data_IF_823424990853
#
_entry.id   IF_823424990853
#
_cell.length_a   1.000
_cell.length_b   1.000
_cell.length_c   1.000
_cell.angle_alpha   90.00
_cell.angle_beta   90.00
_cell.angle_gamma   90.00
#
_symmetry.space_group_name_H-M   'P 1'
#
loop_
_entity.id
_entity.type
_entity.pdbx_description
1 polymer ?
#
# COMPACT_ATOMS: atom_id res chain seq x y z
N UNK A 1 63.42 48.84 -5.33
CA UNK A 1 62.91 49.92 -4.22
C UNK A 1 61.76 48.65 -3.70
N UNK A 2 61.60 49.46 -2.34
CA UNK A 2 60.45 48.86 -1.10
C UNK A 2 59.86 47.32 -1.40
N UNK A 3 60.31 46.31 -1.09
CA UNK A 3 59.68 45.81 0.72
C UNK A 3 58.06 46.20 1.04
N UNK A 4 56.83 45.63 1.16
CA UNK A 4 56.24 44.81 1.90
C UNK A 4 55.87 44.13 1.97
N UNK A 5 56.51 43.35 3.20
CA UNK A 5 56.09 41.74 3.86
C UNK A 5 55.10 42.45 4.90
N UNK A 6 53.63 42.30 5.13
CA UNK A 6 52.79 42.46 6.30
C UNK A 6 53.01 41.41 7.00
N UNK A 7 53.35 41.53 8.46
CA UNK A 7 52.77 40.26 9.23
C UNK A 7 51.79 40.93 9.77
N UNK A 8 51.02 39.88 10.23
CA UNK A 8 49.74 39.69 11.53
C UNK A 8 49.68 38.53 12.35
N UNK A 9 50.64 39.12 13.32
CA UNK A 9 50.11 39.10 15.07
C UNK A 9 49.03 37.75 14.77
N UNK A 10 49.52 36.53 15.72
CA UNK A 10 49.00 35.66 16.34
C UNK A 10 48.42 36.18 17.61
N UNK A 11 46.89 36.15 17.60
CA UNK A 11 45.98 36.50 19.05
C UNK A 11 45.42 35.36 19.26
N UNK A 12 46.25 34.54 20.23
CA UNK A 12 45.58 33.75 21.23
C UNK A 12 44.07 33.77 21.53
N UNK A 13 43.29 32.81 20.94
CA UNK A 13 41.95 32.94 21.14
C UNK A 13 41.43 31.92 22.03
N UNK A 14 41.43 31.90 23.55
CA UNK A 14 40.85 31.19 24.40
C UNK A 14 39.39 30.29 23.68
N UNK A 15 39.53 29.02 23.47
CA UNK A 15 38.31 28.49 23.16
C UNK A 15 37.59 28.11 25.07
N UNK A 16 36.39 28.73 25.07
CA UNK A 16 35.68 28.49 26.63
C UNK A 16 34.81 27.54 26.08
N UNK A 17 34.93 26.24 26.47
CA UNK A 17 33.91 25.07 26.34
C UNK A 17 32.44 25.52 27.09
N UNK A 18 32.03 26.27 26.36
CA UNK A 18 30.30 26.70 26.72
C UNK A 18 29.38 24.73 26.19
N UNK A 19 29.40 24.01 27.13
CA UNK A 19 28.68 23.04 27.34
C UNK A 19 26.91 23.16 26.32
N UNK A 20 26.75 23.36 25.06
CA UNK A 20 25.86 23.01 24.40
C UNK A 20 24.58 21.96 25.27
N UNK A 21 23.78 22.17 26.03
CA UNK A 21 22.89 21.47 26.41
C UNK A 21 22.12 21.04 25.27
N UNK A 22 21.97 19.87 24.52
CA UNK A 22 20.90 19.21 23.78
C UNK A 22 19.66 19.07 24.22
N UNK A 23 19.11 20.57 23.66
CA UNK A 23 17.98 20.58 23.31
C UNK A 23 17.52 19.15 22.62
N UNK A 24 17.03 17.89 23.72
CA UNK A 24 15.99 17.39 22.98
C UNK A 24 14.52 17.67 22.33
N UNK A 25 14.88 17.93 21.00
CA UNK A 25 13.68 17.75 20.40
C UNK A 25 13.04 15.96 20.55
N UNK A 26 12.34 16.20 21.36
CA UNK A 26 11.12 15.13 21.84
C UNK A 26 10.55 14.67 20.53
N UNK A 27 10.80 13.51 19.58
CA UNK A 27 10.08 12.76 18.90
C UNK A 27 8.69 12.07 19.67
N UNK A 28 7.83 13.28 20.28
CA UNK A 28 6.60 13.04 20.70
C UNK A 28 5.97 13.19 19.55
N UNK A 29 5.81 11.46 18.78
CA UNK A 29 4.29 10.91 18.31
C UNK A 29 4.68 9.93 17.39
N UNK A 30 6.12 8.99 17.72
CA UNK A 30 6.38 7.75 17.45
C UNK A 30 5.92 6.62 18.45
N UNK A 31 5.00 6.24 18.72
CA UNK A 31 4.72 5.12 19.76
C UNK A 31 5.01 4.04 18.62
N UNK A 32 6.01 3.18 18.53
CA UNK A 32 6.53 2.47 17.67
C UNK A 32 5.66 1.21 17.95
N UNK A 33 4.56 0.98 17.16
CA UNK A 33 3.44 -0.07 16.73
C UNK A 33 4.44 -1.20 17.10
N UNK A 34 4.28 -1.88 18.39
CA UNK A 34 5.10 -3.23 17.82
C UNK A 34 4.20 -3.94 17.39
N UNK A 35 5.03 -4.11 15.93
CA UNK A 35 3.96 -5.04 14.77
C UNK A 35 3.87 -6.87 15.09
N UNK A 36 5.16 -7.16 16.03
CA UNK A 36 5.08 -8.39 16.91
C UNK A 36 3.61 -8.70 17.74
N UNK A 37 2.70 -7.66 17.57
CA UNK A 37 1.44 -8.09 18.62
C UNK A 37 0.57 -8.47 17.43
N UNK A 38 0.99 -8.18 15.84
CA UNK A 38 0.19 -8.37 15.14
C UNK A 38 0.21 -9.87 14.07
N UNK A 39 1.61 -9.74 14.05
CA UNK A 39 2.12 -11.86 13.30
C UNK A 39 3.49 -11.92 13.34
N UNK A 40 3.45 -13.19 13.37
CA UNK A 40 5.09 -13.81 13.66
C UNK A 40 5.35 -14.00 11.72
N UNK A 41 6.67 -13.96 11.87
CA UNK A 41 6.93 -14.37 10.46
C UNK A 41 7.89 -15.45 10.73
N UNK A 42 8.00 -16.41 9.74
CA UNK A 42 8.78 -17.61 9.56
C UNK A 42 9.85 -16.99 8.35
N UNK A 43 10.61 -17.71 8.63
CA UNK A 43 11.92 -17.11 7.00
C UNK A 43 12.02 -15.86 7.51
N UNK A 44 12.63 -15.81 5.83
CA UNK A 44 13.30 -14.50 5.70
C UNK A 44 13.22 -14.33 3.98
N UNK A 45 12.72 -13.24 3.91
CA UNK A 45 12.95 -12.43 2.48
C UNK A 45 14.15 -12.36 1.41
N UNK A 46 14.21 -12.88 0.67
CA UNK A 46 15.67 -12.14 -0.34
C UNK A 46 15.03 -10.92 -0.45
N UNK A 47 16.15 -9.93 -0.73
CA UNK A 47 16.53 -8.61 -1.53
C UNK A 47 16.15 -8.63 -3.12
N UNK A 48 15.62 -7.82 -3.07
CA UNK A 48 15.07 -7.65 -4.55
C UNK A 48 16.10 -7.84 -5.74
N UNK A 49 17.33 -7.74 -5.41
CA UNK A 49 18.57 -7.96 -6.53
C UNK A 49 18.55 -9.72 -6.39
N UNK A 50 18.55 -10.30 -5.16
CA UNK A 50 18.84 -11.61 -5.23
C UNK A 50 17.69 -11.88 -5.65
N UNK A 51 16.65 -12.05 -5.97
CA UNK A 51 15.16 -12.77 -6.70
C UNK A 51 15.19 -12.44 -8.38
N UNK A 52 16.07 -11.21 -8.95
CA UNK A 52 16.48 -10.78 -9.82
C UNK A 52 16.96 -11.68 -10.58
N UNK A 53 17.91 -11.95 -10.34
CA UNK A 53 19.02 -12.85 -10.04
C UNK A 53 18.80 -14.54 -10.20
N UNK A 54 17.65 -14.87 -9.93
CA UNK A 54 16.68 -15.88 -10.26
C UNK A 54 16.50 -16.36 -11.51
N UNK A 55 15.65 -17.26 -11.89
CA UNK A 55 14.76 -17.36 -13.50
C UNK A 55 13.39 -17.38 -12.62
N UNK A 56 12.71 -16.92 -11.57
CA UNK A 56 11.34 -16.80 -10.79
C UNK A 56 10.58 -15.95 -11.66
N UNK A 57 11.22 -14.69 -11.65
CA UNK A 57 10.32 -13.16 -12.77
C UNK A 57 10.84 -13.31 -14.14
N UNK A 58 11.89 -13.99 -14.84
CA UNK A 58 12.15 -14.61 -16.10
C UNK A 58 10.77 -14.92 -16.77
N UNK A 59 10.45 -14.67 -18.27
CA UNK A 59 11.49 -13.20 -18.85
C UNK A 59 10.76 -12.21 -18.37
N UNK A 60 12.06 -11.23 -18.33
CA UNK A 60 11.30 -9.81 -17.20
C UNK A 60 10.60 -8.45 -18.52
N UNK A 61 9.57 -8.00 -18.81
CA UNK A 61 9.17 -7.45 -19.09
C UNK A 61 7.75 -8.33 -19.63
N UNK A 62 7.56 -9.37 -19.09
CA UNK A 62 6.37 -10.52 -19.52
C UNK A 62 5.31 -11.14 -18.22
N UNK A 63 4.56 -11.20 -18.62
CA UNK A 63 4.11 -12.10 -17.72
C UNK A 63 4.89 -13.70 -17.50
N UNK A 64 5.06 -13.72 -16.59
CA UNK A 64 5.66 -15.25 -15.55
C UNK A 64 4.18 -15.89 -14.75
N UNK A 65 4.48 -17.16 -14.40
CA UNK A 65 3.61 -18.22 -13.63
C UNK A 65 3.80 -18.84 -12.60
N UNK A 66 5.52 -18.83 -12.76
CA UNK A 66 6.65 -19.18 -11.60
C UNK A 66 6.68 -18.70 -10.62
N UNK A 67 6.41 -17.05 -10.20
CA UNK A 67 6.27 -16.84 -9.09
C UNK A 67 7.61 -17.01 -8.03
N UNK A 68 7.26 -16.09 -6.89
CA UNK A 68 8.76 -16.73 -6.39
C UNK A 68 7.95 -17.01 -4.19
N UNK A 69 8.58 -17.94 -4.02
CA UNK A 69 8.06 -17.80 -2.57
C UNK A 69 8.18 -16.69 -1.58
N UNK A 70 8.24 -16.89 -0.39
CA UNK A 70 8.81 -15.55 0.43
C UNK A 70 8.56 -16.31 1.65
N UNK A 71 9.09 -15.17 2.54
CA UNK A 71 8.76 -15.84 4.35
C UNK A 71 7.37 -15.74 4.03
N UNK A 72 7.31 -16.73 5.33
CA UNK A 72 5.51 -17.21 5.89
C UNK A 72 4.86 -16.40 6.73
N UNK A 73 3.79 -15.35 6.62
CA UNK A 73 3.38 -14.72 7.96
C UNK A 73 2.29 -15.44 8.57
N UNK A 74 2.37 -15.39 10.09
CA UNK A 74 1.38 -16.11 10.07
C UNK A 74 0.63 -15.13 11.28
N UNK A 75 -0.47 -14.69 11.25
CA UNK A 75 -1.59 -13.67 12.32
C UNK A 75 -2.14 -13.86 13.57
N UNK A 76 -1.98 -12.81 14.48
CA UNK A 76 -2.83 -13.01 15.66
C UNK A 76 -4.13 -12.56 15.27
N UNK A 77 -5.10 -14.10 15.02
CA UNK A 77 -6.48 -13.71 14.85
C UNK A 77 -7.31 -12.71 15.81
N UNK A 78 -7.33 -12.97 16.75
CA UNK A 78 -7.81 -12.42 17.65
C UNK A 78 -7.95 -10.52 18.17
N UNK A 79 -6.14 -10.01 17.25
CA UNK A 79 -6.32 -8.96 17.09
C UNK A 79 -6.88 -8.00 15.89
N UNK A 80 -6.53 -9.38 14.51
CA UNK A 80 -6.70 -8.45 13.47
C UNK A 80 -8.03 -9.12 12.79
N UNK A 81 -8.90 -10.44 13.47
CA UNK A 81 -10.10 -10.22 12.74
C UNK A 81 -11.03 -10.13 13.43
N UNK A 82 -11.21 -8.84 14.25
CA UNK A 82 -12.27 -7.94 15.31
C UNK A 82 -12.85 -7.28 14.28
N UNK A 83 -13.71 -6.44 14.83
CA UNK A 83 -14.63 -5.44 14.46
C UNK A 83 -16.20 -6.54 13.55
N UNK A 84 -16.95 -5.34 12.39
CA UNK A 84 -17.92 -5.96 11.98
C UNK A 84 -17.56 -7.02 10.79
N UNK A 85 -16.35 -6.89 10.33
CA UNK A 85 -16.16 -7.76 9.38
C UNK A 85 -14.84 -8.94 9.68
N UNK A 86 -14.64 -8.81 10.49
CA UNK A 86 -13.84 -10.09 11.40
C UNK A 86 -13.96 -11.43 11.14
N UNK A 87 -15.36 -11.50 11.53
CA UNK A 87 -16.02 -12.80 11.36
C UNK A 87 -16.05 -13.50 9.95
N UNK A 88 -15.66 -12.76 8.44
CA UNK A 88 -16.48 -12.86 7.75
C UNK A 88 -14.96 -13.85 6.76
N UNK A 89 -15.72 -14.58 5.82
CA UNK A 89 -14.58 -15.59 5.31
C UNK A 89 -14.84 -14.51 3.97
N UNK A 90 -13.16 -14.75 3.46
CA UNK A 90 -12.85 -13.78 1.83
C UNK A 90 -13.63 -15.05 0.96
N UNK A 91 -13.23 -16.00 0.91
CA UNK A 91 -13.55 -17.06 -0.16
C UNK A 91 -13.37 -16.88 -1.21
N UNK A 92 -11.80 -16.36 -1.48
CA UNK A 92 -11.26 -16.60 -2.54
C UNK A 92 -11.42 -17.22 -3.68
N UNK A 93 -11.47 -18.31 -3.30
CA UNK A 93 -11.69 -19.48 -4.66
C UNK A 93 -13.41 -19.41 -5.06
N UNK A 94 -14.53 -19.46 -4.43
CA UNK A 94 -15.69 -19.21 -4.57
C UNK A 94 -16.13 -17.58 -5.42
N UNK A 95 -15.34 -16.45 -5.02
CA UNK A 95 -15.54 -15.32 -5.44
C UNK A 95 -14.35 -15.16 -6.79
N UNK A 96 -14.22 -16.10 -7.21
CA UNK A 96 -12.80 -16.04 -7.88
C UNK A 96 -11.93 -14.96 -8.25
N UNK A 97 -11.51 -14.54 -6.78
CA UNK A 97 -10.58 -13.58 -6.41
C UNK A 97 -9.25 -13.94 -7.09
N UNK A 98 -8.43 -12.87 -8.18
CA UNK A 98 -7.24 -12.59 -8.61
C UNK A 98 -6.23 -11.74 -7.72
N UNK A 99 -4.84 -12.10 -7.70
CA UNK A 99 -4.00 -10.83 -7.82
C UNK A 99 -3.50 -10.71 -9.06
N UNK A 100 -2.88 -9.49 -8.94
CA UNK A 100 -1.83 -8.57 -10.16
C UNK A 100 -0.79 -8.84 -9.09
N UNK A 101 0.26 -9.20 -9.04
CA UNK A 101 1.57 -8.99 -8.60
C UNK A 101 2.61 -8.22 -9.87
N UNK A 102 4.01 -7.90 -8.99
CA UNK A 102 5.21 -7.25 -9.74
C UNK A 102 5.51 -8.21 -11.04
N UNK A 103 4.59 -9.77 -10.89
CA UNK A 103 5.31 -10.46 -12.13
C UNK A 103 4.12 -10.61 -12.77
N UNK A 104 2.72 -10.82 -12.69
CA UNK A 104 2.11 -11.10 -13.14
C UNK A 104 0.70 -10.26 -12.87
N UNK A 105 0.30 -10.14 -14.12
CA UNK A 105 -1.27 -8.74 -13.71
C UNK A 105 -2.39 -9.72 -13.50
N UNK A 106 -2.78 -10.67 -13.40
CA UNK A 106 -4.01 -11.90 -13.45
C UNK A 106 -3.67 -13.04 -12.69
N UNK A 107 -3.13 -13.57 -11.69
CA UNK A 107 -3.22 -14.98 -11.01
C UNK A 107 -3.85 -15.74 -10.15
N UNK A 108 -4.49 -16.74 -10.98
CA UNK A 108 -5.57 -17.10 -9.84
C UNK A 108 -5.80 -18.14 -8.55
N UNK A 109 -6.55 -18.12 -7.65
CA UNK A 109 -6.33 -18.55 -6.69
C UNK A 109 -5.80 -19.97 -6.26
N UNK A 110 -6.03 -20.70 -7.42
CA UNK A 110 -5.49 -22.26 -7.19
C UNK A 110 -3.54 -21.79 -7.61
N UNK A 111 -2.75 -20.84 -7.86
CA UNK A 111 -1.42 -20.37 -7.72
C UNK A 111 -1.04 -19.46 -6.48
N UNK A 112 -1.82 -19.07 -6.04
CA UNK A 112 -1.85 -18.28 -4.82
C UNK A 112 -0.46 -18.26 -3.85
N UNK A 113 -0.07 -19.47 -3.70
CA UNK A 113 0.84 -20.28 -3.32
C UNK A 113 2.54 -19.93 -3.51
N UNK A 114 2.44 -19.76 -4.98
CA UNK A 114 3.36 -19.49 -5.75
C UNK A 114 3.93 -18.18 -5.90
N UNK A 115 3.26 -17.54 -5.41
CA UNK A 115 3.16 -15.70 -5.00
C UNK A 115 3.53 -15.30 -3.50
N UNK A 116 3.44 -16.38 -2.99
CA UNK A 116 3.43 -16.11 -1.25
C UNK A 116 4.65 -15.18 -0.96
N UNK A 117 5.32 -14.93 -1.44
CA UNK A 117 6.12 -13.60 -1.20
C UNK A 117 5.58 -12.28 -1.01
N UNK A 118 4.84 -12.10 -1.71
CA UNK A 118 3.84 -10.85 -1.98
C UNK A 118 2.55 -11.14 -1.58
N UNK A 119 1.84 -11.79 -1.71
CA UNK A 119 0.10 -12.32 -1.46
C UNK A 119 0.57 -13.72 -0.59
N UNK A 120 -0.32 -13.64 1.01
CA UNK A 120 -0.75 -14.62 1.36
C UNK A 120 -2.33 -14.37 1.77
N UNK A 121 -3.13 -15.92 2.41
CA UNK A 121 -4.23 -15.80 2.61
C UNK A 121 -4.06 -16.33 4.06
N UNK A 122 -4.30 -15.85 5.48
CA UNK A 122 -4.38 -16.60 6.87
C UNK A 122 -5.77 -16.37 7.98
N UNK A 123 -6.59 -17.62 7.65
CA UNK A 123 -8.19 -17.28 8.14
C UNK A 123 -8.76 -16.37 7.48
N UNK A 124 -9.67 -15.31 7.93
CA UNK A 124 -10.60 -14.59 7.14
C UNK A 124 -9.63 -13.22 6.51
N UNK A 125 -8.37 -13.52 6.26
CA UNK A 125 -7.13 -12.51 6.05
C UNK A 125 -6.43 -12.59 5.50
N UNK A 126 -6.59 -11.46 4.39
CA UNK A 126 -5.32 -11.55 3.26
C UNK A 126 -4.06 -10.43 3.62
N UNK A 127 -3.04 -11.09 3.40
CA UNK A 127 -1.93 -10.39 3.33
C UNK A 127 -1.37 -9.77 2.44
N UNK A 128 -0.96 -8.79 2.07
CA UNK A 128 -0.31 -7.92 1.26
C UNK A 128 1.15 -7.49 1.24
N UNK A 129 1.98 -7.84 0.77
CA UNK A 129 3.67 -7.01 1.01
C UNK A 129 4.05 -6.46 -0.38
N UNK A 130 4.59 -5.49 -0.38
CA UNK A 130 5.47 -4.92 -1.04
C UNK A 130 6.98 -4.95 -0.21
N UNK A 131 8.02 -5.20 -0.73
CA UNK A 131 9.38 -4.78 -0.42
C UNK A 131 10.18 -3.70 -0.90
N UNK A 132 11.18 -3.38 -0.43
CA UNK A 132 11.92 -2.16 -0.67
C UNK A 132 12.75 -2.57 -2.26
N UNK A 133 13.20 -1.43 -3.13
CA UNK A 133 13.35 -1.30 -4.90
C UNK A 133 12.75 -2.87 -5.54
N UNK A 134 11.64 -3.04 -4.96
CA UNK A 134 10.95 -3.64 -5.85
C UNK A 134 10.08 -3.39 -7.06
N UNK A 135 10.19 -3.53 -8.19
CA UNK A 135 9.73 -2.95 -9.82
C UNK A 135 8.39 -3.97 -10.25
N UNK A 136 7.76 -3.31 -10.79
CA UNK A 136 6.82 -4.28 -11.72
C UNK A 136 7.72 -4.57 -12.98
N UNK A 137 8.00 -6.29 -13.60
CA UNK A 137 8.50 -6.76 -13.86
C UNK A 137 8.31 -7.31 -15.47
N UNK A 138 6.70 -7.38 -14.94
CA UNK A 138 5.92 -8.11 -16.01
C UNK A 138 5.52 -7.10 -17.54
N UNK A 139 5.56 -6.47 -17.21
CA UNK A 139 5.81 -5.32 -18.60
C UNK A 139 7.04 -4.54 -18.71
N UNK A 140 6.91 -3.59 -19.59
CA UNK A 140 8.16 -2.47 -19.92
C UNK A 140 7.48 -1.43 -19.20
N UNK A 141 6.62 -1.11 -17.99
CA UNK A 141 6.60 0.04 -17.54
C UNK A 141 7.19 -0.36 -16.53
N UNK A 142 8.53 0.05 -15.97
CA UNK A 142 9.49 -0.87 -14.75
C UNK A 142 8.91 0.13 -13.42
N UNK A 143 8.45 1.05 -13.09
CA UNK A 143 7.70 1.44 -11.96
C UNK A 143 6.53 0.83 -11.75
N UNK A 144 5.86 1.06 -10.94
CA UNK A 144 4.41 0.60 -10.89
C UNK A 144 3.93 -0.48 -9.99
N UNK A 145 4.99 -1.07 -9.38
CA UNK A 145 4.82 -1.61 -8.61
C UNK A 145 3.62 -2.27 -7.70
N UNK A 146 2.87 -3.51 -7.26
CA UNK A 146 1.92 -3.48 -6.75
C UNK A 146 2.01 -5.08 -6.61
N UNK A 147 0.52 -5.46 -5.33
CA UNK A 147 0.38 -6.67 -4.53
C UNK A 147 -1.48 -6.04 -5.24
N UNK A 148 -2.44 -6.24 -5.66
CA UNK A 148 -3.51 -5.97 -5.65
C UNK A 148 -4.42 -7.23 -5.79
N UNK A 149 -5.81 -7.83 -4.64
CA UNK A 149 -6.39 -8.76 -5.55
C UNK A 149 -7.51 -7.71 -5.72
N UNK A 150 -8.49 -8.35 -6.59
CA UNK A 150 -9.68 -7.80 -7.44
C UNK A 150 -11.10 -8.93 -8.02
N UNK A 151 -12.00 -9.08 -8.52
CA UNK A 151 -12.80 -9.91 -8.83
C UNK A 151 -12.84 -9.44 -10.19
N UNK A 152 -13.01 -10.77 -11.08
CA UNK A 152 -13.18 -10.81 -12.29
C UNK A 152 -14.91 -10.75 -12.86
N UNK A 153 -15.36 -11.28 -11.68
CA UNK A 153 -17.04 -11.47 -11.82
C UNK A 153 -17.74 -10.44 -11.38
N UNK A 154 -16.91 -9.91 -10.16
CA UNK A 154 -17.84 -8.92 -9.22
C UNK A 154 -17.62 -7.08 -10.42
N UNK A 155 -17.81 -7.24 -11.65
CA UNK A 155 -17.92 -5.96 -12.63
C UNK A 155 -19.19 -5.87 -13.13
N UNK A 156 -19.26 -4.32 -13.39
CA UNK A 156 -20.52 -3.50 -13.78
C UNK A 156 -20.24 -3.04 -14.76
N UNK A 157 -21.53 -2.45 -15.65
CA UNK A 157 -20.89 -1.65 -16.25
C UNK A 157 -21.99 -0.01 -15.65
N UNK A 158 -21.67 1.17 -16.06
CA UNK A 158 -21.87 2.12 -15.18
C UNK A 158 -23.96 2.10 -15.51
N UNK A 159 -24.32 2.32 -14.31
CA UNK A 159 -25.81 2.34 -14.05
C UNK A 159 -26.50 3.32 -12.76
N UNK A 160 -26.37 4.26 -12.91
CA UNK A 160 -26.58 5.03 -12.15
C UNK A 160 -27.99 5.23 -10.92
N UNK A 161 -28.83 4.14 -10.67
CA UNK A 161 -29.89 3.49 -10.05
C UNK A 161 -29.24 2.53 -8.93
N UNK A 162 -28.10 2.00 -9.89
CA UNK A 162 -27.07 0.36 -8.89
C UNK A 162 -26.17 0.90 -8.25
N UNK A 163 -26.25 0.63 -7.04
CA UNK A 163 -25.11 0.89 -5.78
C UNK A 163 -24.67 -0.36 -5.78
N UNK A 164 -23.19 -0.28 -6.10
CA UNK A 164 -22.15 -1.74 -6.13
C UNK A 164 -21.62 -1.17 -4.56
N UNK A 165 -21.25 -2.27 -4.15
CA UNK A 165 -20.25 -1.72 -2.67
C UNK A 165 -19.10 -2.78 -2.43
N UNK A 166 -18.14 -2.15 -1.83
CA UNK A 166 -17.50 -2.95 -0.91
C UNK A 166 -17.08 -2.93 -0.03
N UNK A 167 -16.53 -3.62 0.63
CA UNK A 167 -16.43 -3.72 2.76
C UNK A 167 -15.14 -3.99 2.96
N UNK A 168 -14.50 -3.81 3.74
CA UNK A 168 -13.45 -4.90 4.85
C UNK A 168 -12.62 -4.11 5.67
N UNK A 169 -12.02 -4.63 6.75
CA UNK A 169 -11.10 -3.65 7.68
C UNK A 169 -9.64 -4.06 7.61
N UNK A 170 -9.12 -3.05 7.37
CA UNK A 170 -7.74 -2.84 6.87
C UNK A 170 -7.13 -2.88 8.11
N UNK A 171 -5.92 -3.43 8.33
CA UNK A 171 -4.49 -3.14 9.06
C UNK A 171 -3.36 -2.79 8.36
N UNK A 172 -2.71 -1.39 8.53
CA UNK A 172 -1.59 -1.27 8.02
C UNK A 172 -0.77 -1.20 8.93
N UNK A 173 0.42 -2.28 8.68
CA UNK A 173 1.28 -2.74 9.77
C UNK A 173 3.03 -1.78 9.34
N UNK A 174 3.24 -1.95 8.26
CA UNK A 174 4.39 -0.83 7.62
C UNK A 174 3.93 -0.39 6.05
N UNK A 175 4.45 1.36 6.22
CA UNK A 175 4.10 1.98 4.99
C UNK A 175 5.17 3.01 4.86
N UNK A 176 6.26 2.63 5.15
CA UNK A 176 7.51 2.98 4.71
C UNK A 176 7.95 3.42 3.45
N UNK A 177 7.15 2.41 2.58
CA UNK A 177 7.52 1.89 1.12
C UNK A 177 6.59 3.04 0.03
N UNK A 178 5.68 3.62 0.90
CA UNK A 178 4.97 4.54 0.50
C UNK A 178 5.14 6.25 0.45
N UNK A 179 6.38 6.39 0.74
CA UNK A 179 7.00 7.91 0.70
C UNK A 179 7.35 7.59 -0.79
N UNK A 180 7.60 8.72 -1.52
CA UNK A 180 8.61 8.25 -2.75
C UNK A 180 9.21 9.68 -2.56
N UNK A 181 10.64 9.27 -3.22
CA UNK A 181 11.71 10.23 -3.70
C UNK A 181 11.37 10.37 -4.91
N UNK A 182 11.74 11.67 -5.77
CA UNK A 182 11.76 13.16 -5.01
C UNK A 182 10.20 13.79 -4.60
N UNK A 183 9.30 12.82 -4.93
CA UNK A 183 7.69 13.05 -4.70
C UNK A 183 7.23 13.20 -3.32
N UNK A 184 7.60 14.07 -2.66
CA UNK A 184 7.08 14.31 -0.95
C UNK A 184 5.48 14.33 -1.02
N UNK A 185 4.75 14.21 -2.01
CA UNK A 185 3.57 13.72 -2.28
C UNK A 185 2.69 12.65 -2.94
N UNK A 186 3.50 11.34 -3.04
CA UNK A 186 3.63 10.26 -3.24
C UNK A 186 2.52 9.75 -2.01
N UNK A 187 1.88 8.78 -2.70
CA UNK A 187 1.13 8.14 -1.75
C UNK A 187 0.74 6.56 -2.37
N UNK A 188 0.60 4.94 -1.79
CA UNK A 188 -0.02 4.20 -1.58
C UNK A 188 -1.44 4.06 -1.82
N UNK A 189 -1.85 3.54 -2.56
CA UNK A 189 -3.15 3.22 -3.25
C UNK A 189 -3.68 1.78 -2.43
N UNK A 190 -4.76 1.62 -1.45
CA UNK A 190 -4.77 1.02 -0.81
C UNK A 190 -6.57 -0.13 -0.91
N UNK A 191 -7.14 1.14 -1.68
CA UNK A 191 -8.05 0.25 -2.70
C UNK A 191 -8.46 1.54 -3.89
N UNK A 192 -9.27 1.10 -5.08
CA UNK A 192 -9.15 1.81 -6.03
C UNK A 192 -11.11 1.70 -7.02
N UNK A 193 -11.83 2.04 -6.79
CA UNK A 193 -13.20 2.10 -7.86
C UNK A 193 -12.28 2.42 -8.80
N UNK A 194 -12.26 1.27 -10.17
CA UNK A 194 -11.57 1.17 -11.07
C UNK A 194 -12.15 0.21 -12.07
N UNK A 195 -12.23 0.69 -13.69
CA UNK A 195 -12.03 -0.22 -14.99
C UNK A 195 -10.73 -0.58 -14.98
N UNK A 196 -11.13 -1.53 -15.61
CA UNK A 196 -10.38 -2.90 -15.99
C UNK A 196 -9.33 -1.72 -17.58
N UNK A 197 -8.39 -2.10 -17.06
CA UNK A 197 -6.97 -1.59 -17.98
C UNK A 197 -7.07 -0.15 -18.62
N UNK A 198 -8.02 0.36 -18.26
CA UNK A 198 -8.09 2.45 -18.53
C UNK A 198 -7.39 2.83 -17.36
N UNK A 199 -6.91 4.39 -17.46
CA UNK A 199 -6.54 4.91 -16.44
C UNK A 199 -7.97 5.59 -16.21
N UNK A 200 -8.95 4.67 -15.87
CA UNK A 200 -10.26 5.12 -15.47
C UNK A 200 -10.67 4.67 -14.00
N UNK A 201 -10.03 5.19 -12.91
CA UNK A 201 -11.09 5.39 -11.68
C UNK A 201 -11.75 6.88 -11.08
N UNK A 202 -12.39 6.31 -10.03
CA UNK A 202 -13.27 6.97 -9.95
C UNK A 202 -12.45 7.59 -8.25
N UNK A 203 -12.62 7.02 -7.32
CA UNK A 203 -12.03 7.08 -6.15
C UNK A 203 -10.76 6.10 -5.52
N UNK A 204 -10.12 6.61 -4.68
CA UNK A 204 -8.91 5.72 -4.18
C UNK A 204 -9.20 6.43 -2.68
N UNK A 205 -8.83 5.17 -1.70
CA UNK A 205 -8.20 5.52 -0.43
C UNK A 205 -6.83 5.43 -0.57
N UNK A 206 -5.84 5.94 0.00
CA UNK A 206 -4.41 6.16 -0.43
C UNK A 206 -3.71 5.88 1.38
N UNK A 207 -2.58 5.67 1.19
CA UNK A 207 -1.85 5.66 2.29
C UNK A 207 -0.39 6.60 2.04
N UNK A 208 0.16 7.54 3.22
CA UNK A 208 0.69 8.06 3.02
C UNK A 208 2.27 7.26 3.88
N UNK A 209 3.47 7.00 3.69
CA UNK A 209 4.83 6.40 4.48
C UNK A 209 4.90 7.05 6.06
N UNK A 210 4.47 7.76 6.63
CA UNK A 210 4.22 8.76 7.84
C UNK A 210 2.67 7.79 8.09
N UNK A 211 2.10 7.15 7.45
CA UNK A 211 1.05 6.13 8.12
C UNK A 211 -0.22 7.08 7.87
N UNK A 212 -0.42 8.42 7.32
CA UNK A 212 -1.55 9.35 6.86
C UNK A 212 -2.41 8.77 6.10
N UNK A 213 -3.62 8.89 6.30
CA UNK A 213 -4.71 7.75 5.41
C UNK A 213 -5.31 9.62 4.94
N UNK A 214 -5.64 8.98 3.33
CA UNK A 214 -6.47 9.88 2.52
C UNK A 214 -7.59 9.76 1.55
N UNK A 215 -8.61 10.44 1.80
CA UNK A 215 -9.64 10.33 1.16
C UNK A 215 -9.31 10.66 -0.55
N UNK A 216 -8.99 10.15 -1.45
CA UNK A 216 -8.40 10.51 -3.17
C UNK A 216 -9.29 10.22 -4.41
N UNK A 217 -10.14 11.53 -4.24
CA UNK A 217 -11.32 11.22 -4.81
C UNK A 217 -10.19 11.96 -6.53
N UNK A 218 -11.08 11.40 -7.61
CA UNK A 218 -10.60 11.71 -9.25
C UNK A 218 -11.04 13.08 -9.33
N UNK A 219 -9.92 14.16 -9.76
CA UNK A 219 -10.44 15.75 -10.26
C UNK A 219 -10.94 16.43 -9.57
N UNK A 220 -10.72 16.40 -7.99
CA UNK A 220 -11.03 16.83 -6.87
C UNK A 220 -10.36 16.95 -6.02
N UNK A 221 -10.05 17.68 -4.69
CA UNK A 221 -8.86 17.89 -3.75
C UNK A 221 -9.08 16.34 -2.40
N UNK A 222 -7.33 16.17 -2.48
CA UNK A 222 -7.47 15.43 -1.53
C UNK A 222 -7.83 15.61 0.17
N UNK A 223 -8.65 14.61 0.52
CA UNK A 223 -8.65 14.92 1.96
C UNK A 223 -7.74 14.26 3.18
N UNK A 224 -7.13 14.65 3.80
CA UNK A 224 -6.68 13.57 4.83
C UNK A 224 -8.14 13.06 5.75
N UNK A 225 -7.61 11.87 6.09
CA UNK A 225 -8.85 11.54 6.64
C UNK A 225 -8.29 10.93 8.52
N UNK A 226 -7.18 10.92 8.48
CA UNK A 226 -6.37 10.31 9.81
C UNK A 226 -4.78 10.65 9.74
N UNK A 227 -3.99 11.34 10.71
CA UNK A 227 -2.60 11.53 10.41
C UNK A 227 -1.77 10.01 10.38
N UNK A 228 -2.49 8.62 11.52
CA UNK A 228 -1.80 8.18 11.25
C UNK A 228 -2.60 6.77 11.45
N UNK A 229 -2.63 5.89 10.64
CA UNK A 229 -2.83 4.23 11.07
C UNK A 229 -2.14 3.08 11.13
N UNK A 230 -1.37 3.41 11.24
CA UNK A 230 0.32 2.05 11.89
C UNK A 230 -0.52 0.99 12.70
N UNK A 231 -0.54 0.05 12.82
CA UNK A 231 -1.31 -0.42 13.68
C UNK A 231 -2.50 -0.13 13.96
N UNK A 232 -3.21 0.69 13.74
CA UNK A 232 -4.60 1.02 13.59
C UNK A 232 -5.88 0.46 12.68
N UNK A 233 -6.45 -0.44 13.19
CA UNK A 233 -7.30 -1.33 12.34
C UNK A 233 -8.64 -0.03 11.89
N UNK A 234 -9.14 -0.26 11.15
CA UNK A 234 -10.17 0.49 10.21
C UNK A 234 -10.81 -0.15 9.64
N UNK A 235 -12.44 0.52 9.79
CA UNK A 235 -13.01 -0.27 8.61
C UNK A 235 -13.44 0.36 7.56
N UNK A 236 -13.39 0.03 5.95
CA UNK A 236 -13.43 0.89 5.10
C UNK A 236 -14.90 0.44 4.55
N UNK A 237 -15.91 1.30 4.21
CA UNK A 237 -17.16 1.00 3.06
C UNK A 237 -16.69 2.13 1.82
N UNK A 238 -16.89 1.46 0.54
CA UNK A 238 -17.27 2.52 -0.58
C UNK A 238 -18.22 2.01 -1.48
N UNK A 239 -19.19 2.53 -1.71
CA UNK A 239 -20.12 2.41 -3.14
C UNK A 239 -20.02 3.46 -4.16
N UNK A 240 -20.32 2.75 -4.90
CA UNK A 240 -20.49 3.27 -6.60
C UNK A 240 -20.84 2.72 -7.65
N UNK A 241 -21.87 3.70 -7.89
CA UNK A 241 -22.87 3.36 -8.79
C UNK A 241 -22.40 3.87 -10.70
N UNK A 242 -21.82 3.84 -10.78
CA UNK A 242 -20.98 4.50 -12.05
C UNK A 242 -20.93 5.67 -12.45
N UNK A 243 -21.39 6.94 -11.58
CA UNK A 243 -21.60 8.24 -11.75
C UNK A 243 -20.89 8.50 -10.52
N UNK A 244 -22.01 8.29 -9.07
CA UNK A 244 -21.99 8.82 -8.13
C UNK A 244 -21.04 8.14 -7.34
N UNK A 245 -20.31 8.33 -5.83
CA UNK A 245 -19.48 7.67 -5.37
C UNK A 245 -19.57 8.15 -3.52
N UNK A 246 -19.20 7.11 -2.84
CA UNK A 246 -19.47 7.32 -0.88
C UNK A 246 -18.55 6.39 -0.59
N UNK A 247 -17.77 6.89 -0.06
CA UNK A 247 -16.53 6.59 0.46
C UNK A 247 -16.58 6.32 2.51
N UNK A 248 -16.67 5.38 2.99
CA UNK A 248 -17.02 5.67 4.62
C UNK A 248 -15.84 4.87 5.38
N UNK A 249 -15.33 5.40 6.34
CA UNK A 249 -14.29 5.04 7.46
C UNK A 249 -15.01 4.83 9.14
N UNK A 250 -14.93 3.25 9.07
CA UNK A 250 -15.35 3.37 10.69
C UNK A 250 -17.50 3.64 10.69
N UNK A 251 -17.71 3.38 9.75
CA UNK A 251 -18.79 3.42 9.30
C UNK A 251 -19.90 5.24 9.42
N UNK A 252 -18.48 6.01 9.23
CA UNK A 252 -19.02 7.63 8.86
C UNK A 252 -18.33 8.25 7.15
N UNK A 253 -19.36 9.35 7.14
CA UNK A 253 -18.86 9.29 5.46
C UNK A 253 -17.90 10.02 5.91
N UNK A 254 -16.68 9.76 4.64
CA UNK A 254 -15.37 10.84 4.96
C UNK A 254 -15.12 11.79 3.53
N UNK A 255 -16.38 11.03 2.72
CA UNK A 255 -16.41 11.57 1.29
C UNK A 255 -17.07 11.19 0.55
N UNK A 256 -17.61 12.20 -0.28
CA UNK A 256 -18.54 11.79 -2.01
C UNK A 256 -17.90 12.41 -2.80
N UNK A 257 -18.13 12.06 -4.46
CA UNK A 257 -18.21 12.54 -5.57
C UNK A 257 -18.51 12.03 -6.64
N UNK A 258 -18.41 12.83 -7.62
CA UNK A 258 -19.29 12.52 -8.51
C UNK A 258 -17.98 11.76 -10.16
N UNK A 259 -17.71 10.25 -10.74
CA UNK A 259 -17.00 10.63 -11.93
C UNK A 259 -17.83 9.96 -12.86
N UNK A 260 -18.32 11.09 -13.92
CA UNK A 260 -19.14 9.61 -15.05
C UNK A 260 -18.39 8.97 -15.55
N UNK A 261 -18.61 7.51 -15.34
CA UNK A 261 -17.83 5.74 -15.84
C UNK A 261 -18.68 6.00 -17.50
N UNK A 262 -17.43 5.71 -18.41
CA UNK A 262 -18.04 5.29 -19.57
C UNK A 262 -17.53 3.56 -20.03
N UNK A 263 -16.51 2.85 -18.80
CA UNK A 263 -16.12 1.65 -19.25
C UNK A 263 -16.57 0.78 -18.14
N UNK A 264 -16.38 -0.56 -18.15
CA UNK A 264 -16.66 -1.61 -17.17
C UNK A 264 -15.78 -0.72 -15.62
N UNK A 265 -16.43 -1.32 -14.74
CA UNK A 265 -15.95 -1.36 -13.11
C UNK A 265 -15.60 -2.12 -12.88
N UNK A 266 -14.86 -2.11 -11.44
CA UNK A 266 -14.31 -3.35 -10.61
C UNK A 266 -13.71 -2.45 -9.42
N UNK A 267 -13.64 -3.42 -8.23
CA UNK A 267 -13.05 -3.01 -7.15
C UNK A 267 -11.69 -3.34 -7.28
N UNK A 268 -10.94 -2.85 -6.70
CA UNK A 268 -9.14 -3.14 -6.36
C UNK A 268 -8.41 -2.95 -4.97
N UNK A 269 -8.30 -3.90 -4.33
CA UNK A 269 -7.48 -3.60 -3.30
C UNK A 269 -6.37 -4.34 -2.82
N UNK A 270 -5.62 -4.18 -2.04
CA UNK A 270 -4.57 -3.90 -1.66
C UNK A 270 -3.00 -3.13 -1.21
N UNK A 271 -1.92 -3.31 -2.80
CA UNK A 271 -1.11 -1.94 -2.73
C UNK A 271 -0.70 -2.04 -4.05
N UNK A 272 -1.04 -0.72 -4.69
CA UNK A 272 0.05 0.05 -5.59
C UNK A 272 0.21 1.23 -5.37
N UNK A 273 1.95 1.39 -5.90
CA UNK A 273 2.44 2.41 -5.45
C UNK A 273 2.62 3.51 -6.74
N UNK A 274 1.81 3.39 -7.83
CA UNK A 274 1.81 4.43 -9.31
C UNK A 274 3.54 4.48 -9.50
N UNK A 275 3.28 5.44 -10.55
CA UNK A 275 4.98 5.53 -11.04
C UNK A 275 5.67 5.73 -9.99
N UNK A 276 6.05 5.28 -9.03
CA UNK A 276 7.29 5.85 -7.93
C UNK A 276 8.27 4.32 -7.95
N UNK A 277 9.17 4.36 -6.63
CA UNK A 277 10.30 3.58 -6.26
C UNK A 277 9.57 3.21 -5.43
N UNK A 278 9.47 1.91 -4.47
CA UNK A 278 9.21 0.99 -3.61
C UNK A 278 10.16 1.57 -2.26
N UNK A 279 10.02 2.50 -1.73
CA UNK A 279 11.35 2.70 -0.76
C UNK A 279 12.36 2.14 0.43
N UNK A 280 10.67 1.26 0.82
CA UNK A 280 11.26 0.67 2.31
C UNK A 280 10.16 -0.40 2.16
N UNK A 281 9.70 -1.45 3.47
CA UNK A 281 8.86 -2.25 2.83
C UNK A 281 7.61 -2.06 3.53
N UNK A 282 5.80 -2.44 2.70
CA UNK A 282 4.51 -2.06 2.91
C UNK A 282 4.33 -3.37 3.28
N UNK A 283 3.32 -3.75 4.65
CA UNK A 283 2.74 -4.79 4.58
C UNK A 283 1.34 -4.33 5.18
N UNK A 284 -0.14 -4.70 4.64
CA UNK A 284 -1.00 -4.48 4.43
C UNK A 284 -1.99 -5.69 4.66
N UNK A 285 -2.82 -5.64 5.81
CA UNK A 285 -3.67 -6.74 5.99
C UNK A 285 -5.20 -6.24 5.68
N UNK A 286 -6.07 -7.17 4.67
CA UNK A 286 -7.17 -7.31 4.67
C UNK A 286 -8.18 -8.24 4.88
N UNK A 287 -9.30 -7.89 5.69
CA UNK A 287 -9.89 -8.89 6.94
C UNK A 287 -11.34 -8.88 6.03
N UNK A 288 -12.10 -9.92 5.97
CA UNK A 288 -13.30 -9.90 5.18
C UNK A 288 -13.66 -9.10 4.27
N UNK A 289 -12.99 -8.94 3.32
CA UNK A 289 -13.12 -8.35 1.90
C UNK A 289 -14.45 -8.67 1.04
N UNK A 290 -15.09 -7.90 0.58
CA UNK A 290 -16.83 -8.31 0.34
C UNK A 290 -17.10 -7.35 -0.51
N UNK A 291 -17.32 -7.89 -1.92
CA UNK A 291 -18.25 -7.04 -3.38
C UNK A 291 -20.06 -7.48 -2.99
N UNK A 292 -20.57 -6.61 -3.20
CA UNK A 292 -22.15 -6.44 -3.36
C UNK A 292 -22.85 -5.68 -4.41
#
# INVERSE_FOLDING_TARGET
MYKNIIFFSMLGLTISASAFSGDKVSDSNNQGTDLHNFYVQEGSDPTWSQILSTAALKPLQTHTSAGFEGSRIKIDHEKVETGPYGNRAINSESNKYRIHTVGHPSITQDKFHLWSRWYQEDGNTQIFRLFKDEENVSNQRKLAARVEAFSPQDRWLPEPSVWHEFSARFNVLKAAGCSAEPVKKHYCSLFQAKGNNVDHWSVMLRVHGDGSLWFYPRGAKHTKIRDNVLGQPFDMKVRDNGLDYEMYIDGELVGTGQFKRTEEIGFRWGIYVGSTKVLDDILVLVTGASMK
#
